data_IF_336130498155
#
_entry.id   IF_336130498155
#
_cell.length_a   1.000
_cell.length_b   1.000
_cell.length_c   1.000
_cell.angle_alpha   90.00
_cell.angle_beta   90.00
_cell.angle_gamma   90.00
#
_symmetry.space_group_name_H-M   'P 1'
#
loop_
_entity.id
_entity.type
_entity.pdbx_description
1 polymer ?
#
# COMPACT_ATOMS: atom_id res chain seq x y z
N UNK A 1 12.72 8.84 33.12
CA UNK A 1 13.75 8.48 31.57
C UNK A 1 14.72 8.00 30.92
N UNK A 2 14.38 6.75 31.94
CA UNK A 2 15.40 5.56 31.82
C UNK A 2 15.10 3.84 31.31
N UNK A 3 13.90 3.90 31.18
CA UNK A 3 13.16 2.90 30.96
C UNK A 3 12.48 2.47 29.62
N UNK A 4 12.59 3.34 29.16
CA UNK A 4 12.33 3.29 27.38
C UNK A 4 13.34 2.60 27.01
N UNK A 5 14.63 2.87 26.93
CA UNK A 5 15.30 2.45 25.99
C UNK A 5 15.64 0.84 25.95
N UNK A 6 14.98 0.22 26.64
CA UNK A 6 15.54 -1.15 26.92
C UNK A 6 14.91 -2.06 26.19
N UNK A 7 13.27 -1.46 25.66
CA UNK A 7 12.36 -2.51 25.24
C UNK A 7 12.57 -2.88 23.60
N UNK A 8 13.23 -1.53 22.86
CA UNK A 8 13.14 -1.84 21.39
C UNK A 8 13.91 -3.23 21.22
N UNK A 9 14.81 -3.51 22.07
CA UNK A 9 15.73 -4.22 21.57
C UNK A 9 15.74 -5.97 21.72
N UNK A 10 14.34 -6.60 21.74
CA UNK A 10 13.79 -7.62 21.88
C UNK A 10 12.84 -8.01 21.07
N UNK A 11 12.63 -7.10 19.90
CA UNK A 11 11.90 -8.18 18.84
C UNK A 11 12.68 -8.79 17.93
N UNK A 12 12.84 -10.43 18.51
CA UNK A 12 13.70 -11.41 17.54
C UNK A 12 12.79 -11.18 16.51
N UNK A 13 12.75 -10.72 15.39
CA UNK A 13 11.25 -11.28 14.23
C UNK A 13 12.18 -12.73 13.79
N UNK A 14 11.17 -13.55 13.34
CA UNK A 14 11.25 -15.22 12.68
C UNK A 14 12.28 -15.40 11.72
N UNK A 15 13.45 -16.09 11.79
CA UNK A 15 13.84 -16.79 10.85
C UNK A 15 13.40 -16.98 9.84
N UNK A 16 12.60 -16.41 8.95
CA UNK A 16 12.64 -17.30 7.68
C UNK A 16 12.13 -16.33 6.69
N UNK A 17 13.20 -15.96 6.19
CA UNK A 17 13.57 -14.95 4.95
C UNK A 17 14.91 -15.17 4.37
N UNK A 18 15.50 -16.72 3.86
CA UNK A 18 16.99 -16.17 3.25
C UNK A 18 16.17 -15.43 1.33
N UNK A 19 17.08 -14.56 1.69
CA UNK A 19 16.94 -14.07 0.11
C UNK A 19 17.81 -15.65 -0.88
N UNK A 20 16.97 -15.76 -2.20
CA UNK A 20 17.80 -16.64 -2.80
C UNK A 20 19.12 -16.30 -3.12
N UNK A 21 20.08 -16.71 -3.52
CA UNK A 21 21.27 -17.16 -3.66
C UNK A 21 21.54 -16.16 -4.85
N UNK A 22 22.55 -15.08 -4.78
CA UNK A 22 22.97 -14.13 -6.17
C UNK A 22 23.76 -15.76 -7.34
N UNK A 23 22.74 -15.50 -8.06
CA UNK A 23 23.39 -16.18 -9.67
C UNK A 23 24.52 -14.85 -10.18
N UNK A 24 25.69 -15.48 -9.91
CA UNK A 24 27.09 -14.55 -10.68
C UNK A 24 26.81 -14.81 -12.41
N UNK A 25 26.38 -13.56 -12.42
CA UNK A 25 26.51 -13.55 -14.18
C UNK A 25 27.88 -13.37 -14.50
N UNK A 26 28.66 -14.22 -14.96
CA UNK A 26 29.67 -14.50 -15.74
C UNK A 26 29.55 -13.29 -16.88
N UNK A 27 30.96 -12.35 -16.65
CA UNK A 27 31.16 -11.36 -18.05
C UNK A 27 31.20 -11.96 -19.22
N UNK A 28 30.50 -11.76 -20.15
CA UNK A 28 30.58 -12.06 -21.65
C UNK A 28 31.13 -11.01 -22.07
N UNK A 29 32.23 -10.81 -22.66
CA UNK A 29 32.64 -9.79 -23.35
C UNK A 29 32.24 -9.93 -24.85
N UNK A 30 31.72 -8.85 -25.29
CA UNK A 30 31.45 -9.44 -26.51
C UNK A 30 31.26 -8.14 -27.28
N UNK A 31 32.79 -8.01 -27.86
CA UNK A 31 33.33 -7.07 -28.47
C UNK A 31 33.10 -6.58 -29.98
N UNK A 32 32.27 -5.19 -29.87
CA UNK A 32 31.97 -5.12 -31.48
C UNK A 32 33.45 -4.49 -32.03
N UNK A 33 33.31 -4.48 -33.29
CA UNK A 33 34.33 -4.49 -34.39
C UNK A 33 34.66 -2.91 -34.48
N UNK A 34 35.69 -2.71 -34.81
CA UNK A 34 36.17 -0.95 -34.63
C UNK A 34 36.31 -1.46 -36.72
N UNK A 35 35.48 -0.65 -36.85
CA UNK A 35 35.94 -0.28 -38.84
C UNK A 35 36.89 1.00 -39.03
N UNK A 36 38.14 0.62 -39.38
CA UNK A 36 38.98 1.12 -39.54
C UNK A 36 38.66 1.66 -41.20
N UNK A 37 38.59 2.84 -41.10
CA UNK A 37 38.73 3.47 -42.17
C UNK A 37 39.83 4.35 -42.30
N UNK A 38 40.72 3.83 -43.72
CA UNK A 38 42.40 4.76 -43.97
C UNK A 38 42.07 5.57 -44.34
N UNK A 39 43.37 6.37 -44.08
CA UNK A 39 43.70 7.66 -44.51
C UNK A 39 44.24 7.12 -46.27
N UNK A 40 43.45 7.91 -47.37
CA UNK A 40 44.18 8.28 -47.98
C UNK A 40 44.10 9.50 -48.70
N UNK A 41 45.03 10.13 -48.98
CA UNK A 41 45.75 11.43 -49.86
C UNK A 41 46.23 11.12 -51.43
N UNK A 42 45.87 11.49 -52.12
CA UNK A 42 46.67 12.04 -53.35
C UNK A 42 46.68 13.51 -53.34
N UNK A 43 47.66 14.26 -53.40
CA UNK A 43 47.91 15.23 -54.64
C UNK A 43 47.08 15.65 -55.90
N UNK A 44 47.63 16.95 -55.60
CA UNK A 44 48.18 17.85 -56.97
C UNK A 44 46.56 18.14 -57.73
N UNK A 45 46.27 19.07 -58.35
CA UNK A 45 46.78 20.08 -59.42
C UNK A 45 45.62 21.44 -59.11
N UNK A 46 47.17 22.36 -59.38
CA UNK A 46 46.67 23.81 -59.71
C UNK A 46 45.78 24.07 -61.01
N UNK A 47 44.64 25.02 -60.86
CA UNK A 47 44.39 25.50 -61.74
C UNK A 47 43.82 27.05 -61.47
N UNK A 48 44.06 27.89 -61.85
CA UNK A 48 43.78 29.17 -61.12
C UNK A 48 42.23 29.59 -62.22
N UNK A 49 41.33 30.38 -61.96
CA UNK A 49 40.89 31.55 -62.06
C UNK A 49 40.45 32.11 -61.38
N UNK A 50 40.29 33.65 -61.35
CA UNK A 50 40.27 34.53 -60.66
C UNK A 50 38.83 34.86 -61.22
N UNK A 51 37.64 35.03 -60.53
CA UNK A 51 36.58 36.08 -60.54
C UNK A 51 36.05 35.82 -59.62
N UNK A 52 35.87 37.28 -58.74
CA UNK A 52 35.14 38.27 -58.55
C UNK A 52 34.42 37.75 -56.52
N UNK A 53 34.99 38.47 -55.99
CA UNK A 53 34.67 38.84 -54.77
C UNK A 53 33.31 38.67 -54.69
N UNK A 54 32.26 38.02 -54.21
CA UNK A 54 31.09 38.87 -54.11
C UNK A 54 31.25 38.65 -51.90
N UNK A 55 31.47 39.65 -51.38
CA UNK A 55 31.53 40.16 -50.07
C UNK A 55 30.43 40.51 -50.11
N UNK A 56 29.68 39.73 -49.41
CA UNK A 56 28.12 40.01 -48.13
C UNK A 56 27.78 38.51 -47.41
N UNK A 57 29.07 38.04 -46.50
CA UNK A 57 28.42 36.96 -45.33
C UNK A 57 29.34 37.74 -44.24
N UNK A 58 28.12 38.86 -43.36
CA UNK A 58 28.47 39.61 -42.42
C UNK A 58 28.62 38.03 -41.43
N UNK A 59 30.05 37.44 -41.29
CA UNK A 59 30.01 36.66 -39.81
C UNK A 59 29.14 37.43 -38.52
N UNK A 60 28.28 36.80 -38.79
CA UNK A 60 27.77 37.60 -37.28
C UNK A 60 28.12 36.93 -36.08
N UNK A 61 29.49 38.18 -35.72
CA UNK A 61 30.00 37.86 -34.60
C UNK A 61 28.79 37.01 -33.19
N UNK A 62 29.41 35.62 -32.55
CA UNK A 62 28.24 35.56 -31.32
C UNK A 62 28.27 36.36 -30.27
N UNK A 63 27.26 36.94 -30.41
CA UNK A 63 26.84 37.83 -29.39
C UNK A 63 26.32 36.78 -27.75
N UNK A 64 27.07 37.55 -27.13
CA UNK A 64 26.40 36.76 -25.12
C UNK A 64 25.22 37.28 -25.33
N UNK A 65 24.60 36.44 -24.28
CA UNK A 65 23.03 36.18 -23.97
C UNK A 65 23.05 37.61 -23.33
N UNK A 66 23.64 38.55 -22.80
CA UNK A 66 23.13 39.70 -21.94
C UNK A 66 23.54 40.57 -22.85
N UNK A 67 24.07 40.86 -24.37
CA UNK A 67 23.93 41.70 -24.96
C UNK A 67 22.57 42.47 -24.96
N UNK A 68 22.77 43.57 -25.44
CA UNK A 68 21.86 44.91 -25.10
C UNK A 68 20.78 44.83 -26.62
N UNK A 69 20.88 44.26 -27.64
CA UNK A 69 20.43 44.31 -28.73
C UNK A 69 19.24 42.97 -28.60
N UNK A 70 19.88 41.83 -27.66
CA UNK A 70 18.85 40.78 -27.51
C UNK A 70 18.32 41.14 -26.50
N UNK A 71 17.96 42.41 -25.73
CA UNK A 71 16.99 42.78 -24.73
C UNK A 71 15.79 42.57 -24.97
N UNK A 72 15.02 42.70 -26.05
CA UNK A 72 13.77 42.84 -26.63
C UNK A 72 13.26 41.12 -27.07
N UNK A 73 14.28 40.30 -27.16
CA UNK A 73 13.61 38.87 -27.34
C UNK A 73 14.45 38.01 -25.57
N UNK A 74 14.72 38.36 -25.08
CA UNK A 74 15.03 37.64 -23.60
C UNK A 74 13.61 38.64 -22.90
N UNK A 75 13.23 39.53 -23.14
CA UNK A 75 12.08 40.08 -22.28
C UNK A 75 11.16 38.72 -22.87
N UNK A 76 10.96 39.30 -24.05
CA UNK A 76 9.60 38.10 -24.06
C UNK A 76 9.72 36.64 -24.11
N UNK A 77 10.72 36.40 -23.94
CA UNK A 77 11.15 34.61 -23.57
C UNK A 77 10.92 34.57 -22.29
N UNK A 78 11.75 35.61 -21.45
CA UNK A 78 11.61 35.63 -19.85
C UNK A 78 9.70 35.70 -19.28
N UNK A 79 8.90 36.78 -20.18
CA UNK A 79 7.71 36.80 -19.73
C UNK A 79 7.12 35.67 -20.20
N UNK A 80 7.59 35.21 -21.32
CA UNK A 80 6.81 33.57 -21.60
C UNK A 80 6.63 32.26 -20.67
N UNK A 81 8.38 32.52 -20.30
CA UNK A 81 8.76 31.18 -19.11
C UNK A 81 7.98 31.80 -17.91
N UNK A 82 7.85 32.82 -17.80
CA UNK A 82 7.33 33.08 -16.06
C UNK A 82 5.53 32.90 -16.28
N UNK A 83 5.22 33.40 -17.38
CA UNK A 83 3.61 32.78 -17.37
C UNK A 83 3.50 31.51 -17.77
N UNK A 84 4.05 30.11 -18.13
CA UNK A 84 4.04 29.21 -18.02
C UNK A 84 4.53 28.70 -16.99
N UNK A 85 5.96 29.30 -16.55
CA UNK A 85 6.00 28.90 -14.86
C UNK A 85 4.91 28.65 -13.43
N UNK A 86 4.31 30.56 -14.01
CA UNK A 86 3.33 30.45 -12.85
C UNK A 86 2.30 29.55 -13.17
N UNK A 87 1.74 29.11 -14.72
CA UNK A 87 0.75 28.37 -14.66
C UNK A 87 0.78 26.79 -14.26
N UNK A 88 1.87 26.48 -14.62
CA UNK A 88 2.12 25.15 -13.97
C UNK A 88 2.15 25.18 -12.36
N UNK A 89 2.97 25.71 -12.06
CA UNK A 89 2.40 26.20 -10.22
C UNK A 89 1.63 26.00 -9.83
N UNK A 90 0.87 26.56 -10.55
CA UNK A 90 -0.82 26.90 -9.83
C UNK A 90 -1.72 26.00 -10.32
N UNK A 91 -1.22 25.08 -11.43
CA UNK A 91 -1.77 23.53 -11.63
C UNK A 91 -1.32 22.68 -10.84
N UNK A 92 -0.26 22.19 -10.12
CA UNK A 92 0.29 21.95 -9.07
C UNK A 92 -0.16 21.85 -7.81
N UNK A 93 -0.56 23.21 -7.23
CA UNK A 93 -0.86 23.67 -5.62
C UNK A 93 -2.51 23.22 -5.97
N UNK A 94 -3.01 23.58 -7.34
CA UNK A 94 -4.52 23.24 -7.46
C UNK A 94 -4.37 21.29 -7.04
N UNK A 95 -3.54 20.61 -7.70
CA UNK A 95 -4.05 19.64 -7.55
C UNK A 95 -3.53 18.67 -6.28
N UNK A 96 -2.29 19.73 -5.09
CA UNK A 96 -2.15 19.43 -4.35
C UNK A 96 -2.91 19.26 -2.98
N UNK A 97 -3.74 20.65 -3.23
CA UNK A 97 -4.60 20.92 -2.50
C UNK A 97 -6.10 19.68 -2.49
N UNK A 98 -6.49 18.93 -3.65
CA UNK A 98 -7.15 18.05 -3.78
C UNK A 98 -6.41 16.94 -2.92
N UNK A 99 -4.93 16.99 -3.25
CA UNK A 99 -4.88 15.88 -2.05
C UNK A 99 -4.75 15.82 -0.52
N UNK A 100 -4.49 17.34 -0.53
CA UNK A 100 -4.60 17.53 1.14
C UNK A 100 -6.13 17.62 1.52
N UNK A 101 -7.15 17.80 0.52
CA UNK A 101 -8.67 18.38 1.07
C UNK A 101 -8.98 16.18 1.29
N UNK A 102 -8.42 15.52 0.59
CA UNK A 102 -8.69 13.88 0.61
C UNK A 102 -7.82 13.84 1.90
N UNK A 103 -7.22 14.09 2.30
CA UNK A 103 -6.64 13.61 3.91
C UNK A 103 -6.78 14.37 5.00
N UNK A 104 -7.59 15.27 5.02
CA UNK A 104 -8.26 16.35 6.03
C UNK A 104 -9.24 15.75 6.48
N UNK A 105 -9.06 15.69 7.93
CA UNK A 105 -9.91 15.24 9.01
C UNK A 105 -10.68 13.13 8.33
N UNK A 106 -9.41 12.69 8.08
CA UNK A 106 -9.23 11.27 7.97
C UNK A 106 -9.95 10.51 9.13
N UNK A 107 -9.66 10.93 10.25
CA UNK A 107 -10.55 10.29 11.65
C UNK A 107 -11.87 10.04 11.56
N UNK A 108 -12.22 11.49 11.52
CA UNK A 108 -14.12 11.67 11.08
C UNK A 108 -14.41 10.45 10.09
N UNK A 109 -13.92 10.37 9.09
CA UNK A 109 -14.33 9.39 8.23
C UNK A 109 -13.97 7.75 8.60
N UNK A 110 -13.12 7.07 9.52
CA UNK A 110 -13.22 5.82 9.44
C UNK A 110 -14.57 5.35 9.63
N UNK A 111 -14.99 5.99 9.80
CA UNK A 111 -16.74 4.91 10.13
C UNK A 111 -16.97 4.72 8.83
N UNK A 112 -16.56 4.55 7.97
CA UNK A 112 -17.07 4.32 6.05
C UNK A 112 -16.01 3.44 6.47
N UNK A 113 -15.30 2.93 6.64
CA UNK A 113 -14.26 1.48 6.17
C UNK A 113 -14.96 0.86 7.43
N UNK A 114 -16.07 -0.38 6.84
CA UNK A 114 -16.92 -1.08 7.29
C UNK A 114 -16.21 -2.00 7.70
N UNK A 115 -16.12 -2.89 8.92
CA UNK A 115 -15.63 -4.12 9.33
C UNK A 115 -16.84 -4.88 9.92
N UNK A 116 -17.35 -6.02 9.18
CA UNK A 116 -18.58 -6.97 9.60
C UNK A 116 -17.55 -7.93 10.63
N UNK A 117 -18.30 -7.97 12.32
CA UNK A 117 -18.08 -8.67 13.37
C UNK A 117 -19.50 -9.83 13.17
N UNK A 118 -18.77 -11.74 13.01
CA UNK A 118 -19.83 -12.37 13.21
C UNK A 118 -19.89 -13.41 14.04
N UNK A 119 -20.52 -13.36 14.87
CA UNK A 119 -20.20 -14.34 15.80
C UNK A 119 -21.43 -15.66 15.27
N UNK A 120 -20.53 -16.76 15.50
CA UNK A 120 -21.39 -18.17 14.62
C UNK A 120 -20.47 -18.94 16.33
N UNK A 121 -20.37 -18.58 17.14
CA UNK A 121 -19.88 -19.64 18.35
C UNK A 121 -21.37 -20.06 18.81
N UNK A 122 -20.95 -21.32 18.98
CA UNK A 122 -22.42 -21.77 19.75
C UNK A 122 -23.22 -22.36 18.14
N UNK A 123 -23.15 -21.77 17.12
CA UNK A 123 -24.18 -22.31 15.86
C UNK A 123 -24.19 -23.61 15.15
N UNK A 124 -25.03 -24.11 14.83
CA UNK A 124 -24.79 -25.70 14.44
C UNK A 124 -23.81 -25.94 14.03
N UNK A 125 -22.96 -27.00 14.20
CA UNK A 125 -23.37 -28.31 14.53
C UNK A 125 -23.24 -27.78 16.38
N UNK A 126 -22.45 -27.27 16.73
CA UNK A 126 -22.03 -26.80 17.90
C UNK A 126 -23.23 -26.27 18.92
N UNK A 127 -24.05 -25.93 19.04
CA UNK A 127 -25.28 -25.82 19.46
C UNK A 127 -26.01 -26.61 20.77
N UNK A 128 -25.53 -27.66 20.52
CA UNK A 128 -25.67 -28.77 21.52
C UNK A 128 -24.01 -29.34 22.67
N UNK A 129 -23.54 -29.43 22.87
CA UNK A 129 -22.05 -29.42 23.00
C UNK A 129 -22.64 -29.27 24.45
N UNK A 130 -23.34 -28.96 25.24
CA UNK A 130 -23.20 -28.51 26.59
C UNK A 130 -22.58 -27.18 27.62
N UNK A 131 -21.97 -26.66 26.35
CA UNK A 131 -20.92 -25.45 26.70
C UNK A 131 -21.72 -24.09 26.19
N UNK A 132 -22.18 -22.86 27.48
CA UNK A 132 -22.99 -22.34 26.93
C UNK A 132 -21.18 -21.03 25.85
N UNK A 133 -22.13 -20.70 24.78
CA UNK A 133 -20.99 -19.92 24.00
C UNK A 133 -20.55 -18.29 24.23
N UNK A 134 -19.03 -18.42 24.97
CA UNK A 134 -18.41 -17.59 25.97
C UNK A 134 -17.18 -16.46 24.60
N UNK A 135 -17.09 -17.40 23.84
CA UNK A 135 -15.67 -16.22 23.00
C UNK A 135 -16.60 -15.11 22.12
N UNK A 136 -17.57 -15.95 21.74
CA UNK A 136 -18.58 -14.76 20.29
C UNK A 136 -18.73 -13.39 21.04
N UNK A 137 -20.10 -13.95 22.24
CA UNK A 137 -20.43 -12.35 23.19
C UNK A 137 -19.37 -11.88 23.80
N UNK A 138 -17.88 -12.62 24.21
CA UNK A 138 -17.17 -11.39 24.95
C UNK A 138 -16.71 -10.44 23.93
N UNK A 139 -16.56 -10.85 22.26
CA UNK A 139 -15.95 -10.29 21.24
C UNK A 139 -17.04 -9.10 20.60
N UNK A 140 -18.09 -9.61 20.96
CA UNK A 140 -19.46 -8.75 20.30
C UNK A 140 -19.39 -7.86 21.20
N UNK A 141 -19.25 -8.05 22.46
CA UNK A 141 -19.55 -6.84 23.70
C UNK A 141 -18.26 -6.23 23.50
N UNK A 142 -16.97 -6.35 23.45
CA UNK A 142 -16.11 -5.65 23.24
C UNK A 142 -16.28 -4.64 21.82
N UNK A 143 -16.79 -5.01 20.83
CA UNK A 143 -17.16 -3.99 19.49
C UNK A 143 -18.21 -3.30 19.99
N UNK A 144 -18.81 -3.71 20.80
CA UNK A 144 -19.86 -2.80 21.05
C UNK A 144 -19.44 -1.49 22.17
N UNK A 145 -18.19 -1.95 22.99
CA UNK A 145 -17.91 -0.88 23.45
C UNK A 145 -16.84 -0.27 23.06
N UNK A 146 -16.19 -0.39 21.50
CA UNK A 146 -15.77 0.50 20.57
C UNK A 146 -16.92 1.38 19.74
N UNK A 147 -17.38 0.69 19.78
CA UNK A 147 -18.89 1.79 19.10
C UNK A 147 -19.41 2.57 19.87
N UNK A 148 -19.51 2.64 21.22
CA UNK A 148 -20.41 3.54 22.01
C UNK A 148 -18.74 4.20 22.44
N UNK A 149 -17.54 4.23 22.29
CA UNK A 149 -16.57 4.92 22.95
C UNK A 149 -16.49 6.33 21.76
N UNK A 150 -15.65 7.66 22.20
CA UNK A 150 -15.78 8.88 21.18
C UNK A 150 -14.42 8.67 20.42
N UNK A 151 -13.86 8.00 20.90
CA UNK A 151 -12.74 7.30 20.07
C UNK A 151 -12.25 7.06 18.57
N UNK A 152 -12.26 7.58 17.34
CA UNK A 152 -11.83 7.46 15.94
C UNK A 152 -12.05 5.84 15.48
N UNK A 153 -12.73 5.48 15.26
CA UNK A 153 -12.96 4.23 15.32
C UNK A 153 -13.51 3.59 13.72
N UNK A 154 -13.10 2.72 13.47
CA UNK A 154 -13.59 1.90 11.95
C UNK A 154 -15.09 1.87 12.40
N UNK A 155 -15.63 1.52 10.88
CA UNK A 155 -17.45 1.16 10.86
C UNK A 155 -17.45 -0.26 11.67
N UNK A 156 -17.72 -0.21 12.92
CA UNK A 156 -18.37 -1.42 13.12
C UNK A 156 -19.44 -2.44 12.65
N UNK A 157 -19.79 -3.07 11.86
CA UNK A 157 -20.90 -3.62 11.86
C UNK A 157 -21.22 -5.26 12.48
N UNK A 158 -21.85 -5.32 13.55
CA UNK A 158 -22.30 -6.42 13.99
C UNK A 158 -23.44 -7.19 13.23
N UNK A 159 -23.38 -8.04 12.52
CA UNK A 159 -24.09 -9.08 12.02
C UNK A 159 -24.53 -10.41 12.47
N UNK A 160 -25.94 -10.56 12.80
CA UNK A 160 -26.21 -12.12 12.49
C UNK A 160 -25.97 -13.00 11.66
N UNK A 161 -25.19 -14.42 12.46
CA UNK A 161 -24.98 -15.46 11.53
C UNK A 161 -25.74 -15.97 10.39
N UNK A 162 -27.40 -15.53 11.01
CA UNK A 162 -28.10 -16.22 9.97
C UNK A 162 -27.88 -15.33 8.99
N UNK A 163 -27.56 -14.18 8.31
CA UNK A 163 -27.50 -13.26 7.21
C UNK A 163 -26.30 -14.25 6.22
N UNK A 164 -25.37 -14.84 6.47
CA UNK A 164 -24.76 -15.67 6.12
C UNK A 164 -24.94 -17.21 5.83
N UNK A 165 -25.91 -17.26 6.34
CA UNK A 165 -26.33 -18.73 6.61
C UNK A 165 -25.79 -19.75 7.43
N UNK A 166 -25.73 -18.54 8.33
CA UNK A 166 -24.61 -19.35 9.73
C UNK A 166 -23.12 -20.31 8.67
N UNK A 167 -22.74 -20.06 7.77
CA UNK A 167 -21.57 -20.44 6.92
C UNK A 167 -20.10 -19.49 7.13
N UNK A 168 -19.44 -20.00 7.91
CA UNK A 168 -17.77 -18.55 7.10
C UNK A 168 -17.41 -18.39 6.00
N UNK A 169 -17.85 -19.17 4.98
CA UNK A 169 -17.41 -18.84 3.65
C UNK A 169 -18.34 -17.62 3.14
N UNK A 170 -19.42 -17.90 3.37
CA UNK A 170 -20.39 -16.93 3.27
C UNK A 170 -20.00 -15.52 3.68
N UNK A 171 -19.40 -15.54 4.07
CA UNK A 171 -18.92 -13.95 4.93
C UNK A 171 -17.47 -13.45 4.35
N UNK A 172 -16.50 -14.73 4.41
CA UNK A 172 -15.63 -14.15 3.11
C UNK A 172 -16.17 -13.97 1.92
N UNK A 173 -17.16 -14.59 1.19
CA UNK A 173 -17.29 -13.97 -0.20
C UNK A 173 -18.13 -12.31 0.13
N UNK A 174 -18.48 -12.24 1.01
CA UNK A 174 -19.31 -10.66 1.04
C UNK A 174 -18.25 -9.76 1.51
N UNK A 175 -17.09 -10.14 2.11
CA UNK A 175 -15.69 -9.30 2.47
C UNK A 175 -15.32 -9.36 0.23
N UNK A 176 -14.99 -10.71 -0.13
CA UNK A 176 -14.66 -10.60 -1.69
C UNK A 176 -15.36 -9.72 -2.74
N UNK A 177 -16.66 -9.68 -2.88
CA UNK A 177 -17.58 -8.93 -3.25
C UNK A 177 -18.06 -7.18 -3.04
N UNK A 178 -16.74 -7.03 -2.01
CA UNK A 178 -16.66 -5.65 -1.46
C UNK A 178 -17.89 -5.14 -0.69
N UNK A 179 -18.92 -6.40 -0.05
CA UNK A 179 -20.04 -5.98 0.85
C UNK A 179 -19.12 -4.97 2.27
N UNK A 180 -18.27 -5.20 2.42
CA UNK A 180 -17.46 -5.02 3.57
C UNK A 180 -15.95 -4.64 3.36
N UNK A 181 -14.93 -3.71 3.91
CA UNK A 181 -13.41 -3.88 3.81
C UNK A 181 -12.94 -5.43 5.07
N UNK A 182 -13.69 -5.82 5.50
CA UNK A 182 -12.54 -6.60 6.01
C UNK A 182 -13.76 -7.57 6.91
N UNK A 183 -13.67 -8.64 7.69
CA UNK A 183 -14.56 -9.46 8.33
C UNK A 183 -13.58 -10.14 9.20
N UNK A 184 -14.64 -9.58 10.94
CA UNK A 184 -14.07 -10.62 11.89
C UNK A 184 -15.18 -12.12 12.10
N UNK A 185 -14.93 -12.99 11.86
CA UNK A 185 -15.69 -14.19 12.20
C UNK A 185 -15.40 -14.74 13.31
N UNK A 186 -16.18 -14.68 14.49
CA UNK A 186 -16.06 -16.37 15.48
C UNK A 186 -16.63 -17.50 15.07
N UNK A 187 -15.52 -18.61 14.66
CA UNK A 187 -15.91 -19.52 14.79
C UNK A 187 -17.14 -20.13 15.30
N UNK A 188 -17.73 -21.56 14.48
CA UNK A 188 -18.59 -22.09 15.40
C UNK A 188 -18.71 -22.78 16.53
N UNK A 189 -17.34 -23.29 16.59
CA UNK A 189 -16.57 -24.39 17.32
C UNK A 189 -15.51 -23.68 18.36
N UNK A 190 -15.65 -22.30 18.69
CA UNK A 190 -14.57 -21.52 19.03
C UNK A 190 -14.64 -21.39 20.56
N UNK A 191 -15.86 -22.03 21.48
CA UNK A 191 -15.83 -21.91 22.64
C UNK A 191 -15.92 -23.63 23.28
N UNK A 192 -16.45 -24.01 22.32
CA UNK A 192 -16.62 -25.97 22.11
C UNK A 192 -15.19 -25.87 22.00
N UNK A 193 -14.10 -25.86 21.41
CA UNK A 193 -13.05 -26.10 21.52
C UNK A 193 -12.07 -26.06 22.49
N UNK A 194 -11.96 -24.97 23.12
CA UNK A 194 -11.75 -24.24 24.07
C UNK A 194 -11.95 -24.56 25.74
N UNK A 195 -13.47 -25.07 26.18
CA UNK A 195 -13.80 -26.16 26.99
C UNK A 195 -13.05 -26.99 26.84
N UNK A 196 -13.49 -28.04 26.03
CA UNK A 196 -13.16 -29.46 25.69
C UNK A 196 -11.81 -29.38 25.58
N UNK A 197 -10.72 -28.62 25.03
CA UNK A 197 -8.94 -28.82 25.62
C UNK A 197 -8.44 -28.25 27.21
N UNK A 198 -9.26 -27.19 28.15
CA UNK A 198 -9.29 -27.68 29.20
C UNK A 198 -9.82 -28.64 30.04
N UNK A 199 -11.21 -29.14 29.46
CA UNK A 199 -11.30 -30.25 30.60
C UNK A 199 -11.19 -32.23 29.61
N UNK A 200 -10.35 -32.01 28.59
CA UNK A 200 -9.96 -33.29 28.43
C UNK A 200 -8.61 -33.61 28.36
N UNK A 201 -7.60 -32.04 28.59
CA UNK A 201 -6.12 -31.59 28.22
C UNK A 201 -5.73 -32.26 27.23
N UNK A 202 -6.25 -31.67 25.99
CA UNK A 202 -6.08 -31.63 24.57
C UNK A 202 -4.69 -30.80 24.28
N UNK A 203 -3.42 -31.15 23.96
CA UNK A 203 -2.31 -30.79 23.91
C UNK A 203 -2.65 -30.00 22.19
N UNK A 204 -3.10 -30.18 21.63
CA UNK A 204 -3.36 -30.21 20.33
C UNK A 204 -4.25 -28.79 19.84
N UNK A 205 -5.02 -28.83 21.20
CA UNK A 205 -5.64 -26.97 20.66
C UNK A 205 -5.08 -25.99 20.44
N UNK A 206 -5.45 -25.45 18.91
CA UNK A 206 -4.83 -24.19 18.42
C UNK A 206 -5.80 -23.05 18.66
N UNK A 207 -5.18 -21.79 19.46
CA UNK A 207 -5.89 -20.71 19.73
C UNK A 207 -6.12 -20.29 18.37
N UNK A 208 -6.12 -19.98 17.15
CA UNK A 208 -5.25 -19.50 15.67
C UNK A 208 -6.92 -20.03 15.56
N UNK A 209 -7.65 -21.31 15.94
CA UNK A 209 -8.87 -21.54 14.98
C UNK A 209 -9.96 -21.21 15.93
N UNK A 210 -10.01 -20.17 16.75
CA UNK A 210 -11.12 -19.69 17.33
C UNK A 210 -11.90 -18.23 16.33
N UNK A 211 -10.52 -17.89 15.76
CA UNK A 211 -11.41 -16.62 15.11
C UNK A 211 -10.74 -16.39 13.55
N UNK A 212 -11.50 -15.43 12.82
CA UNK A 212 -10.97 -14.93 11.65
C UNK A 212 -10.56 -13.85 11.19
N UNK A 213 -9.65 -13.04 10.67
CA UNK A 213 -9.46 -12.04 10.19
C UNK A 213 -9.50 -11.87 8.39
N UNK A 214 -10.85 -11.63 7.85
CA UNK A 214 -11.07 -12.06 6.36
C UNK A 214 -10.63 -10.70 5.79
N UNK A 215 -9.89 -10.17 4.92
CA UNK A 215 -9.41 -8.96 4.10
C UNK A 215 -9.45 -8.60 2.87
N UNK A 216 -9.03 -7.70 2.11
CA UNK A 216 -8.58 -7.65 0.49
C UNK A 216 -7.08 -6.59 0.85
N UNK A 217 -6.08 -6.46 0.66
CA UNK A 217 -5.08 -5.40 0.70
C UNK A 217 -5.11 -4.53 -0.25
N UNK A 218 -5.61 -5.69 -1.19
CA UNK A 218 -5.19 -5.00 -2.91
C UNK A 218 -6.22 -3.86 -3.37
N UNK A 219 -7.62 -3.75 -2.50
CA UNK A 219 -8.61 -3.34 -2.36
C UNK A 219 -8.04 -1.53 -2.34
N UNK A 220 -7.76 -1.43 -1.51
CA UNK A 220 -6.71 -0.37 -1.67
C UNK A 220 -6.08 -0.24 -0.17
N UNK A 221 -4.18 -0.47 -0.28
CA UNK A 221 -3.33 -0.88 0.13
C UNK A 221 -3.21 0.60 1.46
N UNK A 222 -3.41 1.66 0.79
CA UNK A 222 -3.13 2.52 1.73
C UNK A 222 -4.19 2.92 2.71
N UNK A 223 -5.05 2.70 2.91
CA UNK A 223 -6.44 2.23 3.59
C UNK A 223 -6.29 1.39 4.51
N UNK A 224 -5.81 0.17 4.17
CA UNK A 224 -5.46 -0.89 4.72
C UNK A 224 -4.21 -0.46 5.85
N UNK A 225 -3.07 -0.44 5.17
CA UNK A 225 -1.84 -0.36 6.10
C UNK A 225 -1.78 0.60 6.57
N UNK A 226 -2.18 1.83 6.60
CA UNK A 226 -2.04 2.81 7.38
C UNK A 226 -3.61 3.33 8.10
N UNK A 227 -4.52 3.24 7.94
CA UNK A 227 -5.56 2.98 8.87
C UNK A 227 -6.12 1.58 9.66
N UNK A 228 -6.20 0.53 8.80
CA UNK A 228 -7.18 -0.35 9.29
C UNK A 228 -6.24 -1.66 9.87
N UNK A 229 -5.52 -1.64 9.21
CA UNK A 229 -4.56 -2.54 9.90
C UNK A 229 -4.51 -2.45 11.42
N UNK A 230 -3.56 -1.24 11.42
CA UNK A 230 -3.35 -0.93 13.20
C UNK A 230 -4.63 -0.47 14.02
N UNK A 231 -5.66 -0.46 13.75
CA UNK A 231 -6.87 -0.43 14.87
C UNK A 231 -7.29 -2.03 14.78
N UNK A 232 -7.49 -2.83 13.26
CA UNK A 232 -7.74 -4.52 13.61
C UNK A 232 -6.81 -4.87 14.97
N UNK A 233 -5.47 -4.60 14.56
CA UNK A 233 -4.49 -5.13 15.23
C UNK A 233 -4.55 -4.72 16.86
N UNK A 234 -4.50 -3.66 17.01
CA UNK A 234 -5.54 -3.02 18.78
C UNK A 234 -6.51 -4.05 18.99
N UNK A 235 -7.42 -4.10 18.41
CA UNK A 235 -8.89 -4.36 18.68
C UNK A 235 -8.39 -6.21 18.96
N UNK A 236 -7.34 -6.96 17.88
CA UNK A 236 -6.88 -9.13 17.91
C UNK A 236 -7.14 -8.08 19.34
N UNK A 237 -5.70 -7.80 20.14
CA UNK A 237 -4.78 -7.74 20.91
C UNK A 237 -5.96 -8.09 22.03
N UNK A 238 -6.38 -6.51 21.95
CA UNK A 238 -7.47 -6.11 23.47
C UNK A 238 -8.57 -7.21 23.37
N UNK A 239 -9.06 -7.68 22.23
CA UNK A 239 -10.08 -9.52 22.37
C UNK A 239 -9.52 -10.12 22.95
N UNK A 240 -7.89 -10.61 22.51
CA UNK A 240 -7.26 -11.80 23.09
C UNK A 240 -6.91 -11.89 25.05
N UNK A 241 -6.94 -10.20 24.60
CA UNK A 241 -6.64 -9.95 26.81
C UNK A 241 -8.15 -10.32 27.04
N UNK A 242 -8.78 -9.49 26.85
CA UNK A 242 -10.09 -9.53 27.03
C UNK A 242 -10.40 -11.12 27.49
N UNK A 243 -10.76 -12.10 26.45
CA UNK A 243 -11.32 -12.85 26.74
C UNK A 243 -10.24 -14.38 27.13
N UNK A 244 -8.69 -13.87 27.10
CA UNK A 244 -8.27 -14.42 28.11
C UNK A 244 -8.17 -14.51 29.67
N UNK A 245 -8.35 -13.12 30.18
CA UNK A 245 -8.70 -12.59 31.17
C UNK A 245 -9.74 -13.48 31.94
N UNK A 246 -10.99 -13.10 31.24
CA UNK A 246 -12.03 -13.51 31.91
C UNK A 246 -12.27 -15.11 31.93
N UNK A 247 -12.11 -15.99 30.88
CA UNK A 247 -11.40 -17.48 30.57
C UNK A 247 -10.54 -17.72 31.50
N UNK A 248 -9.92 -17.37 31.72
CA UNK A 248 -8.57 -17.68 33.57
C UNK A 248 -9.36 -17.40 34.47
N UNK A 249 -10.12 -16.58 34.63
CA UNK A 249 -10.84 -16.37 36.01
C UNK A 249 -11.85 -17.41 36.21
N UNK A 250 -12.47 -17.96 35.15
CA UNK A 250 -13.87 -19.26 35.11
C UNK A 250 -13.35 -20.77 35.34
N UNK A 251 -12.18 -20.68 34.52
CA UNK A 251 -10.64 -21.73 34.42
C UNK A 251 -10.44 -21.99 35.75
N UNK A 252 -10.01 -20.92 36.79
CA UNK A 252 -9.73 -21.45 38.45
C UNK A 252 -10.53 -21.03 39.00
N UNK A 253 -11.80 -20.71 38.79
CA UNK A 253 -13.16 -21.38 39.79
C UNK A 253 -13.04 -22.72 39.70
N UNK A 254 -13.44 -23.01 38.23
CA UNK A 254 -14.02 -24.53 38.14
C UNK A 254 -12.49 -25.42 38.86
N UNK A 255 -11.18 -24.77 38.67
CA UNK A 255 -10.34 -25.78 38.94
C UNK A 255 -10.19 -25.94 40.49
N UNK A 256 -10.63 -24.86 41.34
CA UNK A 256 -10.71 -24.99 42.32
C UNK A 256 -11.52 -26.21 43.11
N UNK A 257 -12.60 -26.39 42.51
CA UNK A 257 -13.28 -27.84 42.98
C UNK A 257 -12.95 -29.15 42.02
N UNK A 258 -11.93 -28.83 41.32
CA UNK A 258 -11.63 -30.04 40.68
C UNK A 258 -10.64 -30.31 40.61
N UNK A 259 -9.37 -31.30 40.67
CA UNK A 259 -7.94 -31.28 40.59
C UNK A 259 -7.90 -32.04 39.09
N UNK A 260 -8.50 -32.33 38.43
CA UNK A 260 -8.50 -32.83 36.86
C UNK A 260 -7.92 -31.87 36.11
N UNK A 261 -9.05 -30.71 36.07
CA UNK A 261 -8.78 -29.91 35.33
C UNK A 261 -7.61 -28.99 35.58
N UNK A 262 -6.88 -28.80 36.80
CA UNK A 262 -5.63 -28.61 37.35
C UNK A 262 -4.47 -28.91 36.24
N UNK A 263 -4.52 -30.39 36.57
CA UNK A 263 -3.39 -31.24 35.50
C UNK A 263 -3.50 -31.26 34.50
N UNK A 264 -4.67 -31.18 33.71
CA UNK A 264 -4.66 -30.86 32.16
C UNK A 264 -4.69 -29.60 31.54
N UNK A 265 -4.77 -28.22 32.51
CA UNK A 265 -4.54 -26.86 32.33
C UNK A 265 -2.95 -27.33 31.62
N UNK A 266 -1.89 -28.12 32.95
CA UNK A 266 -0.53 -28.64 32.63
C UNK A 266 -0.08 -28.93 30.98
N UNK A 267 -0.83 -29.43 30.33
CA UNK A 267 -0.98 -30.27 29.43
C UNK A 267 -1.30 -29.37 28.40
N UNK A 268 -1.99 -28.12 28.02
CA UNK A 268 -2.79 -27.29 27.46
C UNK A 268 -2.42 -25.53 28.28
N UNK A 269 -1.13 -25.63 27.91
CA UNK A 269 -0.78 -23.70 28.40
C UNK A 269 -1.76 -22.64 27.18
N UNK A 270 -1.52 -23.43 26.15
CA UNK A 270 -1.70 -22.58 25.01
C UNK A 270 -3.39 -21.99 25.29
N UNK A 271 -4.49 -23.29 25.72
CA UNK A 271 -5.65 -22.80 25.87
C UNK A 271 -5.97 -21.88 27.33
N UNK A 272 -4.78 -21.60 27.99
CA UNK A 272 -4.93 -20.44 28.97
C UNK A 272 -4.76 -19.15 28.49
N UNK A 273 -3.61 -19.19 27.47
CA UNK A 273 -2.95 -17.89 27.15
C UNK A 273 -2.19 -18.41 25.94
N UNK A 274 -2.42 -17.72 24.86
CA UNK A 274 -3.46 -16.57 24.68
C UNK A 274 -5.07 -16.96 24.66
N UNK A 275 -5.33 -18.33 24.67
CA UNK A 275 -6.71 -19.08 24.98
C UNK A 275 -7.28 -18.39 23.35
N UNK A 276 -7.28 -17.83 22.76
CA UNK A 276 -8.02 -17.66 21.49
C UNK A 276 -7.05 -16.70 20.43
N UNK A 277 -7.16 -16.87 18.86
CA UNK A 277 -6.12 -16.26 18.66
C UNK A 277 -7.20 -15.83 17.17
N UNK A 278 -6.40 -15.45 16.07
CA UNK A 278 -6.95 -15.02 14.70
C UNK A 278 -6.57 -15.29 13.95
N UNK A 279 -6.57 -16.07 12.95
CA UNK A 279 -6.17 -17.00 11.70
C UNK A 279 -6.48 -15.40 10.63
N UNK A 280 -5.60 -15.14 9.56
CA UNK A 280 -5.93 -14.15 9.16
C UNK A 280 -5.77 -15.31 7.06
N UNK A 281 -6.63 -14.21 6.73
CA UNK A 281 -7.25 -14.72 5.17
C UNK A 281 -7.13 -13.37 4.47
N UNK A 282 -5.99 -13.21 3.76
CA UNK A 282 -6.07 -12.33 2.40
C UNK A 282 -6.54 -12.64 1.21
N UNK A 283 -8.00 -12.23 0.74
CA UNK A 283 -8.50 -12.98 -0.08
C UNK A 283 -7.61 -12.39 -1.87
N UNK A 284 -7.28 -11.51 -1.93
CA UNK A 284 -7.05 -10.81 -2.81
C UNK A 284 -4.79 -10.00 -2.28
N UNK A 285 -4.30 -10.89 -1.74
CA UNK A 285 -2.86 -10.11 -1.41
C UNK A 285 -2.33 -9.13 -2.80
N UNK A 286 -2.05 -7.61 -2.62
CA UNK A 286 -1.31 -6.68 -3.05
C UNK A 286 0.30 -7.63 -3.12
N UNK A 287 0.10 -7.50 -4.58
CA UNK A 287 1.54 -8.44 -5.09
C UNK A 287 1.58 -8.31 -6.46
N UNK A 288 3.28 -7.25 -6.68
CA UNK A 288 4.08 -7.24 -6.07
C UNK A 288 4.25 -5.76 -4.98
N UNK A 289 5.19 -5.50 -4.05
CA UNK A 289 5.04 -4.35 -3.65
C UNK A 289 5.56 -2.99 -4.24
N UNK A 290 6.25 -3.67 -5.00
CA UNK A 290 7.05 -2.88 -6.00
C UNK A 290 6.40 -2.00 -6.52
N UNK A 291 4.86 -2.28 -6.74
CA UNK A 291 4.35 -1.56 -7.36
C UNK A 291 3.73 -0.46 -6.80
N UNK A 292 3.41 -0.27 -5.62
CA UNK A 292 2.85 0.81 -4.89
C UNK A 292 2.99 2.34 -5.41
N UNK A 293 5.08 2.24 -5.50
CA UNK A 293 5.54 3.71 -6.57
C UNK A 293 4.62 4.15 -7.69
N UNK A 294 3.78 2.84 -8.17
CA UNK A 294 3.94 2.98 -9.86
C UNK A 294 2.62 3.45 -9.42
N UNK A 295 1.63 3.08 -8.39
CA UNK A 295 0.24 2.72 -8.90
C UNK A 295 0.13 4.31 -7.53
N UNK A 296 0.66 4.58 -6.76
CA UNK A 296 0.07 5.77 -6.07
C UNK A 296 0.65 7.20 -6.91
N UNK A 297 2.20 7.26 -6.91
CA UNK A 297 2.79 8.01 -7.46
C UNK A 297 2.93 8.45 -9.10
N UNK A 298 3.02 7.18 -9.50
CA UNK A 298 3.57 7.53 -10.90
C UNK A 298 2.28 7.67 -11.93
N UNK A 299 0.94 7.46 -11.52
CA UNK A 299 -0.19 7.67 -12.25
C UNK A 299 -0.26 9.41 -12.07
N UNK A 300 0.28 9.50 -11.04
CA UNK A 300 0.08 11.51 -11.03
C UNK A 300 0.96 11.87 -11.69
N UNK A 301 2.42 11.39 -11.89
CA UNK A 301 3.30 12.07 -12.11
C UNK A 301 3.06 12.02 -13.91
N UNK A 302 2.70 10.82 -14.13
CA UNK A 302 2.53 10.27 -15.87
C UNK A 302 1.36 11.05 -16.36
N UNK A 303 0.32 11.93 -15.75
CA UNK A 303 -0.81 12.38 -15.92
C UNK A 303 -0.45 13.85 -16.90
N UNK A 304 0.24 14.51 -16.70
CA UNK A 304 0.66 15.81 -17.10
C UNK A 304 1.79 15.87 -18.19
N UNK A 305 2.56 14.30 -18.16
CA UNK A 305 3.78 14.42 -19.24
C UNK A 305 3.17 14.62 -20.42
N UNK A 306 2.18 14.69 -20.92
CA UNK A 306 1.60 14.41 -22.45
C UNK A 306 2.05 16.17 -22.74
N UNK A 307 1.34 17.00 -21.64
CA UNK A 307 0.63 18.16 -21.80
C UNK A 307 1.86 18.81 -21.53
N UNK A 308 3.15 18.43 -21.15
CA UNK A 308 4.61 18.93 -21.22
C UNK A 308 5.76 19.19 -21.94
N UNK A 309 5.11 18.41 -23.11
CA UNK A 309 6.31 18.35 -24.39
C UNK A 309 5.38 18.91 -25.76
N UNK A 310 5.02 20.55 -25.45
CA UNK A 310 4.50 21.28 -27.08
C UNK A 310 5.93 20.39 -27.90
N UNK A 311 5.78 19.73 -28.76
CA UNK A 311 6.96 19.24 -29.79
C UNK A 311 7.38 20.19 -29.93
N UNK A 312 8.75 20.33 -29.74
CA UNK A 312 9.63 21.43 -30.42
C UNK A 312 9.96 21.21 -31.91
N UNK A 313 9.22 20.00 -32.96
CA UNK A 313 9.01 20.04 -33.89
C UNK A 313 8.29 21.08 -35.24
N UNK A 314 7.16 22.02 -33.99
CA UNK A 314 6.59 22.69 -34.90
C UNK A 314 7.24 23.85 -35.27
N UNK A 315 8.36 24.55 -34.52
CA UNK A 315 8.95 25.67 -34.24
C UNK A 315 9.93 25.88 -35.25
N UNK A 316 10.60 24.42 -35.72
CA UNK A 316 11.73 24.83 -36.93
C UNK A 316 10.94 24.50 -37.87
N UNK A 317 9.66 24.28 -38.79
CA UNK A 317 9.45 24.14 -39.89
C UNK A 317 8.84 25.48 -40.16
N UNK A 318 8.49 27.18 -39.17
CA UNK A 318 7.57 28.21 -39.27
C UNK A 318 9.16 29.01 -39.90
N UNK A 319 10.69 28.78 -39.40
CA UNK A 319 11.44 29.27 -39.78
C UNK A 319 12.14 29.28 -41.42
N UNK A 320 11.81 28.40 -41.78
CA UNK A 320 12.05 27.44 -42.97
C UNK A 320 11.69 28.37 -44.55
N UNK A 321 10.00 28.28 -43.66
CA UNK A 321 9.41 28.49 -44.67
C UNK A 321 8.98 30.20 -45.20
N UNK A 322 9.55 30.88 -44.53
CA UNK A 322 10.01 32.75 -44.47
C UNK A 322 10.81 33.06 -45.32
N UNK A 323 12.11 32.03 -45.33
CA UNK A 323 13.31 32.40 -46.23
C UNK A 323 12.87 31.81 -47.65
N UNK A 324 11.79 31.21 -47.97
CA UNK A 324 11.54 30.59 -49.35
C UNK A 324 11.19 31.22 -50.22
N UNK A 325 9.94 32.67 -49.36
CA UNK A 325 9.39 33.29 -50.34
C UNK A 325 9.92 34.77 -50.58
N UNK A 326 11.36 34.82 -50.50
CA UNK A 326 11.68 36.10 -50.86
C UNK A 326 13.00 36.07 -52.15
N UNK A 327 12.65 35.00 -53.19
CA UNK A 327 13.39 34.92 -54.29
C UNK A 327 12.50 34.38 -55.48
N UNK A 328 11.50 35.09 -56.01
CA UNK A 328 10.86 34.95 -57.11
C UNK A 328 9.84 36.07 -57.66
N UNK A 329 10.22 37.31 -57.80
CA UNK A 329 9.72 38.69 -58.61
C UNK A 329 10.88 39.44 -59.06
N UNK A 330 11.29 38.97 -60.17
CA UNK A 330 11.96 39.97 -61.18
C UNK A 330 12.44 39.53 -62.59
#
# INVERSE_FOLDING_TARGET
MSQMSQLVNRIRLPRAFRPPAQINAEEGTNGYPETNRGKTAPNETENGNKDEKSKDGSEMEPVGFWHPDLRQVRNRAFVKWIITTSFLMAFILAILSLYWAVFFKVEDRLTHLLVYVVDMDGVAPYDNTGSAPFVGPTITQLVEQQMSSNQPTLGWGIRPASDFNNDPLAVRKAVYNFDAWAAIIVNPNASALLYSAVATGNASYDPLGACQLVYQDSRDDTNWFDFMLPIISQFMTQAQSQVGQKWAQMVLQNASSNTEILSNMQNTPQALNPSIGFSEYNLRPFFPYTAIPAVSIGLICTWPAPLSFPSSSSISIHVYKANGMAHQTS
#
